data_IF_255930261769
#
_entry.id   IF_255930261769
#
_cell.length_a   1.000
_cell.length_b   1.000
_cell.length_c   1.000
_cell.angle_alpha   90.00
_cell.angle_beta   90.00
_cell.angle_gamma   90.00
#
_symmetry.space_group_name_H-M   'P 1'
#
loop_
_entity.id
_entity.type
_entity.pdbx_description
1 polymer ?
#
# COMPACT_ATOMS: atom_id res chain seq x y z
N UNK A 1 7.50 21.67 -1.40
CA UNK A 1 7.75 20.46 -2.25
C UNK A 1 7.01 19.07 -2.02
N UNK A 2 6.26 18.56 -3.20
CA UNK A 2 5.65 17.42 -2.02
C UNK A 2 6.76 16.28 -2.31
N UNK A 3 6.88 15.21 -1.67
CA UNK A 3 7.73 13.83 -1.28
C UNK A 3 6.95 12.78 -1.50
N UNK A 4 7.82 11.66 -1.54
CA UNK A 4 6.84 10.16 -1.68
C UNK A 4 6.81 9.74 -0.28
N UNK A 5 6.11 8.76 0.21
CA UNK A 5 5.85 8.03 1.20
C UNK A 5 7.40 6.89 1.63
N UNK A 6 7.18 6.57 0.25
CA UNK A 6 8.23 5.70 0.04
C UNK A 6 10.13 6.14 0.36
N UNK A 7 10.02 7.30 0.45
CA UNK A 7 11.48 7.51 0.92
C UNK A 7 11.73 7.68 2.42
N UNK A 8 10.35 7.25 3.60
CA UNK A 8 10.69 6.86 4.94
C UNK A 8 10.73 5.03 4.68
N UNK A 9 10.76 4.73 3.46
CA UNK A 9 10.58 3.15 3.92
C UNK A 9 12.34 2.94 4.04
N UNK A 10 12.74 2.31 4.91
CA UNK A 10 14.18 1.64 4.59
C UNK A 10 15.46 2.75 5.08
N UNK A 11 14.88 3.81 4.93
CA UNK A 11 16.11 5.05 5.61
C UNK A 11 16.78 4.91 7.05
N UNK A 12 17.66 4.63 7.83
CA UNK A 12 17.65 4.82 8.85
C UNK A 12 18.25 6.40 9.17
N UNK A 13 18.47 7.16 8.12
CA UNK A 13 18.78 8.13 8.38
C UNK A 13 17.93 9.24 8.83
N UNK A 14 16.16 8.82 8.57
CA UNK A 14 15.11 10.06 8.53
C UNK A 14 14.06 9.43 9.97
N UNK A 15 14.95 11.44 10.20
CA UNK A 15 13.43 10.60 12.09
C UNK A 15 11.69 10.14 11.28
N UNK A 16 11.52 9.08 11.79
CA UNK A 16 10.50 8.41 12.07
C UNK A 16 9.46 9.56 11.89
N UNK A 17 7.93 9.28 11.21
CA UNK A 17 6.89 10.30 11.21
C UNK A 17 6.03 9.61 12.70
N UNK A 18 5.52 10.84 13.18
CA UNK A 18 4.50 10.02 14.56
C UNK A 18 3.75 9.32 13.99
N UNK A 19 3.19 8.52 14.60
CA UNK A 19 1.81 7.13 14.54
C UNK A 19 0.72 7.90 13.92
N UNK A 20 0.45 8.86 14.79
CA UNK A 20 -0.57 10.15 14.52
C UNK A 20 -0.50 10.31 13.05
N UNK A 21 0.67 11.00 12.42
CA UNK A 21 0.80 11.42 10.88
C UNK A 21 0.64 10.12 10.37
N UNK A 22 1.18 8.98 10.29
CA UNK A 22 1.30 7.78 9.65
C UNK A 22 -0.26 7.35 9.18
N UNK A 23 -1.27 7.28 10.23
CA UNK A 23 -2.60 7.01 10.30
C UNK A 23 -3.28 8.25 9.45
N UNK A 24 -2.92 9.72 9.26
CA UNK A 24 -3.19 10.65 8.41
C UNK A 24 -3.08 10.16 7.01
N UNK A 25 -2.11 9.70 7.30
CA UNK A 25 -0.92 9.52 5.45
C UNK A 25 -1.84 8.46 4.95
N UNK A 26 -2.40 7.27 5.87
CA UNK A 26 -2.80 6.09 5.46
C UNK A 26 -4.42 5.94 4.83
N UNK A 27 -5.39 7.08 6.05
CA UNK A 27 -6.34 7.53 5.80
C UNK A 27 -6.62 8.62 4.51
N UNK A 28 -5.72 9.62 4.43
CA UNK A 28 -5.34 10.25 3.03
C UNK A 28 -5.43 9.44 1.99
N UNK A 29 -4.95 8.39 1.80
CA UNK A 29 -4.64 7.19 0.66
C UNK A 29 -5.73 6.28 0.12
N UNK A 30 -6.44 6.00 1.49
CA UNK A 30 -7.22 5.03 1.42
C UNK A 30 -9.04 6.01 1.27
N UNK A 31 -9.04 7.51 1.16
CA UNK A 31 -9.95 8.70 0.64
C UNK A 31 -9.92 8.74 -0.67
N UNK A 32 -8.68 8.73 -0.92
CA UNK A 32 -8.29 9.02 -2.61
C UNK A 32 -8.83 7.97 -3.28
N UNK A 33 -8.04 6.75 -3.17
CA UNK A 33 -8.83 5.52 -3.87
C UNK A 33 -10.01 5.16 -3.71
N UNK A 34 -11.01 5.71 -2.53
CA UNK A 34 -12.40 5.47 -2.47
C UNK A 34 -12.89 6.16 -3.48
N UNK A 35 -12.36 7.49 -3.67
CA UNK A 35 -12.85 8.75 -4.40
C UNK A 35 -12.66 7.93 -5.93
N UNK A 36 -11.56 7.19 -6.40
CA UNK A 36 -11.70 6.48 -7.22
C UNK A 36 -12.82 5.94 -7.74
N UNK A 37 -12.90 4.82 -6.64
CA UNK A 37 -13.89 3.52 -6.81
C UNK A 37 -15.15 4.45 -7.04
N UNK A 38 -15.42 5.03 -6.57
CA UNK A 38 -17.13 5.45 -6.24
C UNK A 38 -17.31 6.48 -7.33
N UNK A 39 -16.61 6.60 -7.43
CA UNK A 39 -17.18 7.71 -9.29
C UNK A 39 -17.89 6.79 -10.03
N UNK A 40 -18.53 7.62 -10.57
CA UNK A 40 -19.22 6.94 -12.21
C UNK A 40 -18.64 5.68 -12.96
N UNK A 41 -17.60 6.04 -13.09
CA UNK A 41 -16.49 5.21 -14.05
C UNK A 41 -15.59 4.57 -12.95
N UNK A 42 -16.08 4.28 -12.10
CA UNK A 42 -15.18 3.18 -11.27
C UNK A 42 -13.83 3.10 -11.32
N UNK A 43 -13.22 4.07 -11.36
CA UNK A 43 -11.77 3.85 -11.88
C UNK A 43 -10.95 2.93 -11.16
N UNK A 44 -10.28 1.92 -11.85
CA UNK A 44 -9.28 1.26 -10.82
C UNK A 44 -7.79 1.72 -11.28
N UNK A 45 -7.04 1.93 -10.15
CA UNK A 45 -5.98 3.10 -10.59
C UNK A 45 -4.89 2.03 -10.66
N UNK A 46 -4.54 0.68 -10.19
CA UNK A 46 -3.49 -0.50 -11.01
C UNK A 46 -2.28 -0.10 -10.39
N UNK A 47 -1.77 1.19 -10.26
CA UNK A 47 -0.92 0.84 -9.51
C UNK A 47 -0.53 1.81 -8.22
N UNK A 48 -1.22 1.01 -6.99
CA UNK A 48 -1.08 2.26 -5.78
C UNK A 48 0.13 1.43 -5.12
N UNK A 49 1.20 2.53 -5.12
CA UNK A 49 2.28 2.44 -4.00
C UNK A 49 2.55 2.98 -3.53
N UNK A 50 3.49 2.43 -2.29
CA UNK A 50 4.01 4.38 -1.44
C UNK A 50 4.67 4.90 -2.22
N UNK A 51 5.42 5.42 -3.27
CA UNK A 51 5.82 6.12 -4.43
C UNK A 51 4.88 7.19 -5.51
N UNK A 52 4.33 6.55 -5.18
CA UNK A 52 2.66 7.61 -5.86
C UNK A 52 1.79 8.03 -4.91
N UNK A 53 2.26 8.08 -3.30
CA UNK A 53 1.49 8.69 -2.75
C UNK A 53 2.30 9.73 -2.32
N UNK A 54 2.27 10.95 -2.94
CA UNK A 54 3.07 12.15 -2.35
C UNK A 54 2.29 12.77 -0.61
N UNK A 55 2.82 13.89 -0.33
CA UNK A 55 2.42 14.49 1.14
C UNK A 55 2.87 15.67 1.02
N UNK A 56 2.05 16.51 1.02
CA UNK A 56 2.23 18.06 0.86
C UNK A 56 3.36 18.60 2.62
N UNK A 57 3.36 19.59 3.09
CA UNK A 57 4.04 20.23 3.62
C UNK A 57 3.15 20.07 4.92
N UNK A 58 1.80 20.05 5.28
CA UNK A 58 0.71 19.01 6.48
C UNK A 58 1.49 18.23 6.24
N UNK A 59 1.56 17.10 5.36
CA UNK A 59 1.54 15.47 5.73
C UNK A 59 -0.06 15.64 5.20
N UNK A 60 -0.60 16.21 4.07
CA UNK A 60 -1.57 15.18 3.41
C UNK A 60 -1.30 14.37 2.40
N UNK A 61 -2.23 13.20 1.84
CA UNK A 61 -1.75 12.60 0.78
C UNK A 61 -2.30 13.05 -0.35
N UNK A 62 -1.86 13.08 -1.11
CA UNK A 62 -2.14 12.82 -2.82
C UNK A 62 -1.78 11.97 -3.72
N UNK A 63 -2.63 10.89 -4.36
CA UNK A 63 -2.40 10.46 -5.75
C UNK A 63 -1.74 11.26 -6.83
N UNK A 64 -0.59 10.39 -7.20
CA UNK A 64 0.05 10.90 -8.37
C UNK A 64 -0.16 9.48 -9.31
N UNK A 65 0.07 9.92 -10.59
CA UNK A 65 0.47 8.86 -11.73
C UNK A 65 -0.70 7.96 -12.04
N UNK A 66 -1.77 8.41 -13.05
CA UNK A 66 -2.92 7.92 -13.61
C UNK A 66 -2.40 6.89 -14.53
N UNK A 67 -1.13 6.89 -15.12
CA UNK A 67 -1.11 6.32 -16.62
C UNK A 67 -1.19 5.31 -16.75
N UNK A 68 -1.29 3.76 -15.86
CA UNK A 68 -2.04 2.52 -15.88
C UNK A 68 -3.85 2.62 -15.35
N UNK A 69 -4.01 3.74 -15.10
CA UNK A 69 -5.81 3.49 -14.64
C UNK A 69 -6.36 3.06 -15.73
N UNK A 70 -7.63 2.29 -14.90
CA UNK A 70 -8.34 2.17 -15.94
C UNK A 70 -9.80 2.09 -15.48
N UNK A 71 -10.53 2.30 -16.78
CA UNK A 71 -12.18 2.58 -15.99
C UNK A 71 -12.41 1.32 -15.56
N UNK A 72 -13.53 0.93 -14.81
CA UNK A 72 -14.07 -0.34 -14.39
C UNK A 72 -15.06 -0.91 -15.18
N UNK A 73 -14.99 -2.43 -14.66
CA UNK A 73 -16.15 -3.04 -15.65
C UNK A 73 -17.59 -2.05 -15.99
N UNK A 74 -17.87 -2.21 -17.41
CA UNK A 74 -19.19 -1.59 -17.93
C UNK A 74 -20.20 -2.40 -18.25
N UNK A 75 -21.56 -2.31 -18.15
CA UNK A 75 -22.24 -3.53 -18.62
C UNK A 75 -22.72 -5.27 -17.76
N UNK A 76 -22.39 -4.21 -16.41
CA UNK A 76 -22.81 -5.76 -15.14
C UNK A 76 -21.79 -6.78 -14.88
N UNK A 77 -20.57 -6.42 -15.83
CA UNK A 77 -19.16 -7.25 -15.60
C UNK A 77 -18.53 -6.85 -13.92
N UNK A 78 -17.80 -8.35 -13.51
CA UNK A 78 -16.65 -8.19 -12.20
C UNK A 78 -15.53 -7.79 -12.23
N UNK A 79 -15.11 -7.69 -13.55
CA UNK A 79 -13.74 -7.18 -13.49
C UNK A 79 -13.10 -6.87 -15.21
N UNK A 80 -11.98 -6.24 -15.53
CA UNK A 80 -11.99 -5.24 -16.66
C UNK A 80 -10.63 -6.63 -17.07
N UNK A 81 -10.74 -7.12 -18.24
CA UNK A 81 -9.65 -8.33 -18.80
C UNK A 81 -8.77 -7.27 -19.44
N UNK A 82 -7.39 -7.24 -19.38
CA UNK A 82 -6.46 -6.61 -19.57
C UNK A 82 -5.38 -6.97 -19.73
N UNK A 83 -3.81 -6.71 -19.95
CA UNK A 83 -2.64 -7.23 -19.79
C UNK A 83 -2.22 -7.05 -18.51
N UNK A 84 -1.25 -7.44 -17.88
CA UNK A 84 -0.76 -7.43 -16.21
C UNK A 84 0.33 -6.40 -16.51
N UNK A 85 0.28 -5.49 -16.08
CA UNK A 85 1.13 -4.09 -15.84
C UNK A 85 0.50 -3.55 -14.13
N UNK A 86 1.49 -3.01 -13.94
CA UNK A 86 1.72 -2.45 -12.10
C UNK A 86 3.19 -2.80 -11.83
N UNK A 87 3.42 -2.22 -10.47
CA UNK A 87 4.54 -2.50 -9.77
C UNK A 87 4.71 -4.07 -9.18
N UNK A 88 5.62 -4.72 -9.49
CA UNK A 88 5.82 -6.08 -8.63
C UNK A 88 6.10 -5.99 -7.03
N UNK A 89 5.61 -6.41 -6.59
CA UNK A 89 5.34 -6.65 -5.54
C UNK A 89 3.57 -5.56 -4.55
N UNK A 90 3.34 -4.97 -5.11
CA UNK A 90 2.24 -4.32 -4.85
C UNK A 90 0.66 -5.28 -5.97
N UNK A 91 0.89 -5.62 -7.05
CA UNK A 91 -0.20 -6.35 -7.94
C UNK A 91 -0.49 -7.78 -6.99
N UNK A 92 -2.03 -7.31 -6.87
CA UNK A 92 -2.68 -8.96 -6.21
C UNK A 92 -2.60 -9.85 -7.28
N UNK A 93 -2.89 -11.22 -6.46
CA UNK A 93 -2.30 -12.58 -7.12
C UNK A 93 -3.42 -12.68 -8.14
N UNK A 94 -4.48 -13.04 -7.62
CA UNK A 94 -5.21 -13.08 -8.82
C UNK A 94 -5.67 -12.18 -10.09
N UNK A 95 -5.17 -11.10 -9.64
CA UNK A 95 -4.08 -10.47 -11.43
C UNK A 95 -3.64 -11.12 -11.82
N UNK A 96 -2.30 -10.99 -11.32
CA UNK A 96 -0.77 -11.79 -11.76
C UNK A 96 -1.41 -12.92 -12.43
N UNK A 97 -2.04 -13.72 -11.98
CA UNK A 97 -2.30 -15.09 -12.54
C UNK A 97 -3.91 -15.21 -13.56
N UNK A 98 -4.52 -14.27 -13.53
CA UNK A 98 -5.69 -14.37 -14.86
C UNK A 98 -5.64 -13.27 -15.56
N UNK A 99 -4.98 -11.50 -15.30
CA UNK A 99 -5.11 -10.54 -15.71
C UNK A 99 -6.48 -9.86 -15.75
N UNK A 100 -7.09 -10.37 -14.74
CA UNK A 100 -8.83 -10.06 -14.50
C UNK A 100 -8.03 -8.55 -13.45
N UNK A 101 -8.82 -7.46 -13.78
CA UNK A 101 -8.31 -6.41 -12.96
C UNK A 101 -9.53 -6.44 -12.15
N UNK A 102 -9.70 -5.77 -10.93
CA UNK A 102 -11.21 -5.90 -9.66
C UNK A 102 -10.37 -4.25 -9.20
N UNK A 103 -11.83 -3.65 -8.47
CA UNK A 103 -11.52 -2.75 -7.84
C UNK A 103 -11.05 -3.01 -6.67
N UNK A 104 -10.93 -4.61 -6.01
CA UNK A 104 -9.88 -4.98 -5.32
C UNK A 104 -8.84 -5.35 -5.21
N UNK A 105 -8.46 -5.21 -6.79
CA UNK A 105 -6.91 -5.54 -7.02
C UNK A 105 -6.05 -3.92 -6.31
N UNK A 106 -6.59 -2.99 -6.27
CA UNK A 106 -6.76 -1.58 -5.70
C UNK A 106 -6.40 -2.03 -4.09
N UNK A 107 -7.27 -2.13 -3.36
CA UNK A 107 -7.35 -2.86 -1.91
C UNK A 107 -6.43 -3.55 -1.47
N UNK A 108 -5.78 -4.70 -2.25
CA UNK A 108 -4.94 -5.31 -2.04
C UNK A 108 -3.86 -4.46 -2.06
N UNK A 109 -3.12 -3.69 -2.99
CA UNK A 109 -2.64 -2.61 -3.11
C UNK A 109 -2.15 -1.68 -1.87
N UNK A 110 -2.78 -1.19 -1.51
CA UNK A 110 -3.38 -0.88 -0.30
C UNK A 110 -2.94 -0.89 0.57
N UNK A 111 -3.14 -2.42 0.93
CA UNK A 111 -3.07 -3.28 2.18
C UNK A 111 -0.96 -3.56 2.07
N UNK A 112 -0.70 -3.42 1.19
CA UNK A 112 0.83 -3.51 0.95
C UNK A 112 1.11 -2.30 1.46
N UNK A 113 0.73 -0.85 0.78
CA UNK A 113 1.25 -0.21 1.35
C UNK A 113 1.05 0.15 3.28
N UNK A 114 0.11 -0.33 3.18
CA UNK A 114 -0.16 -0.45 5.00
C UNK A 114 1.15 -1.21 5.45
N UNK A 115 1.41 -2.21 4.82
CA UNK A 115 2.68 -2.98 5.44
C UNK A 115 4.11 -2.17 5.24
N UNK A 116 4.07 -1.47 4.69
CA UNK A 116 5.32 -0.75 4.25
C UNK A 116 5.20 0.77 5.72
N UNK A 117 4.34 1.01 5.47
CA UNK A 117 4.06 2.10 6.85
C UNK A 117 4.25 1.63 8.31
N UNK A 118 3.59 0.53 8.41
CA UNK A 118 3.48 -0.61 9.69
C UNK A 118 5.16 -0.67 10.09
N UNK A 119 6.11 -1.53 9.19
CA UNK A 119 7.01 -2.21 9.56
C UNK A 119 7.99 -1.19 9.31
N UNK A 120 8.04 -0.18 8.28
CA UNK A 120 9.39 0.96 7.44
C UNK A 120 9.92 0.21 6.91
N UNK A 121 9.64 -1.35 6.50
CA UNK A 121 10.22 -1.88 4.95
C UNK A 121 9.18 -1.91 3.80
N UNK A 122 10.59 -1.86 2.68
CA UNK A 122 10.15 -1.57 1.16
C UNK A 122 9.14 -2.66 1.06
N UNK A 123 7.95 -2.91 0.25
CA UNK A 123 7.47 -3.79 -0.51
C UNK A 123 8.41 -4.73 -0.80
N UNK A 124 9.08 -4.36 -1.66
CA UNK A 124 10.10 -5.37 -3.03
C UNK A 124 11.45 -4.64 -2.11
N UNK A 125 12.84 -5.76 -1.76
CA UNK A 125 13.52 -5.64 -1.37
C UNK A 125 14.90 -6.52 -1.87
N UNK A 126 15.46 -6.22 -3.26
CA UNK A 126 16.69 -7.53 -3.44
C UNK A 126 17.60 -8.02 -2.44
N UNK A 127 18.39 -7.04 -1.43
CA UNK A 127 19.11 -6.93 -0.73
C UNK A 127 18.99 -7.69 0.40
N UNK A 128 17.67 -8.45 1.02
CA UNK A 128 17.22 -9.28 1.92
C UNK A 128 17.06 -10.40 1.49
N UNK A 129 17.45 -11.39 2.42
CA UNK A 129 17.42 -13.07 2.39
C UNK A 129 16.73 -13.37 1.12
N UNK A 130 16.80 -14.63 0.64
CA UNK A 130 15.92 -15.44 -0.21
C UNK A 130 14.59 -15.82 0.30
N UNK A 131 13.76 -15.63 -0.02
CA UNK A 131 12.24 -15.55 0.45
C UNK A 131 11.47 -14.44 1.33
N UNK A 132 12.48 -13.33 1.45
CA UNK A 132 12.27 -12.17 1.95
C UNK A 132 12.11 -10.85 1.57
N UNK A 133 12.78 -11.20 0.26
CA UNK A 133 12.57 -9.79 -0.70
C UNK A 133 10.78 -9.10 -0.55
N UNK A 134 10.28 -9.79 -1.10
CA UNK A 134 8.81 -9.74 -1.42
C UNK A 134 8.16 -9.24 0.32
N UNK A 135 7.75 -8.41 0.46
CA UNK A 135 7.25 -8.15 2.07
C UNK A 135 5.85 -9.09 2.49
N UNK A 136 4.91 -8.68 1.65
CA UNK A 136 3.66 -9.67 1.96
C UNK A 136 3.97 -11.48 1.62
N UNK A 137 4.56 -11.81 0.96
CA UNK A 137 5.23 -13.22 1.14
C UNK A 137 6.08 -13.81 2.20
N UNK A 138 6.67 -12.60 2.70
CA UNK A 138 7.37 -12.80 4.16
C UNK A 138 6.95 -13.19 5.21
N UNK A 139 5.70 -11.82 5.34
CA UNK A 139 5.03 -11.17 6.60
C UNK A 139 3.67 -12.24 6.56
N UNK A 140 2.99 -13.04 5.59
CA UNK A 140 1.99 -13.31 5.26
C UNK A 140 1.60 -14.47 6.41
N UNK A 141 2.84 -15.52 6.70
CA UNK A 141 2.62 -16.23 8.24
C UNK A 141 2.31 -15.67 9.23
N UNK A 142 2.95 -14.23 9.59
CA UNK A 142 2.45 -13.43 10.64
C UNK A 142 1.44 -12.70 10.47
N UNK A 143 0.68 -12.48 9.67
CA UNK A 143 -0.44 -11.30 9.61
C UNK A 143 -1.70 -12.22 10.15
N UNK A 144 -2.00 -13.69 10.03
CA UNK A 144 -2.89 -13.89 11.17
C UNK A 144 -2.62 -14.17 12.80
N UNK A 145 -1.36 -13.61 13.14
CA UNK A 145 -0.55 -14.05 14.36
C UNK A 145 -1.06 -12.60 15.41
N UNK A 146 -1.80 -12.32 16.20
CA UNK A 146 -1.72 -10.60 16.87
C UNK A 146 -0.05 -10.46 17.78
N UNK A 147 0.18 -11.94 18.29
CA UNK A 147 1.44 -11.65 19.06
C UNK A 147 2.59 -11.32 17.80
N UNK A 148 3.05 -12.18 16.73
CA UNK A 148 3.75 -11.75 15.70
C UNK A 148 3.60 -10.60 15.05
N UNK A 149 2.59 -9.84 14.88
CA UNK A 149 2.26 -8.97 14.14
C UNK A 149 2.93 -7.83 15.16
N UNK A 150 2.88 -7.47 16.15
CA UNK A 150 3.57 -6.82 17.29
C UNK A 150 5.32 -6.60 17.32
N UNK A 151 5.65 -7.91 17.02
CA UNK A 151 6.77 -8.23 16.74
C UNK A 151 7.38 -7.46 15.21
N UNK A 152 6.40 -7.49 14.14
CA UNK A 152 7.28 -6.77 12.85
C UNK A 152 6.76 -4.75 12.82
N UNK A 153 6.19 -4.58 13.63
CA UNK A 153 5.49 -3.21 14.08
C UNK A 153 7.50 -2.43 13.97
N UNK A 154 7.14 -1.32 13.06
CA UNK A 154 8.54 -0.64 13.57
C UNK A 154 8.90 -0.41 15.36
N UNK A 155 10.15 -0.74 15.13
CA UNK A 155 10.63 -0.16 16.72
C UNK A 155 10.34 1.01 17.01
N UNK A 156 10.53 2.25 16.00
CA UNK A 156 10.42 3.39 15.99
C UNK A 156 9.35 4.08 16.93
N UNK A 157 8.26 3.15 16.70
CA UNK A 157 6.95 3.30 16.72
C UNK A 157 6.37 3.09 18.22
N UNK A 158 7.49 2.67 19.15
CA UNK A 158 6.96 1.81 20.23
C UNK A 158 6.85 2.82 21.09
N UNK A 159 5.19 2.49 21.67
CA UNK A 159 4.65 3.32 22.49
C UNK A 159 4.44 4.88 22.51
N UNK A 160 4.07 4.97 20.55
CA UNK A 160 2.79 5.54 20.12
C UNK A 160 1.80 5.22 19.10
N UNK A 161 1.52 3.95 19.65
CA UNK A 161 0.25 3.14 19.42
C UNK A 161 -0.53 2.18 20.67
N UNK A 162 -1.39 2.40 20.76
CA UNK A 162 -2.41 1.67 21.69
C UNK A 162 -2.45 0.00 21.81
N UNK A 163 -1.88 -0.83 22.28
CA UNK A 163 -1.87 -1.96 22.15
C UNK A 163 -3.05 -2.92 21.50
N UNK A 164 -4.47 -1.90 21.65
CA UNK A 164 -5.68 -2.08 20.84
C UNK A 164 -5.64 -1.56 19.42
N UNK A 165 -4.69 -0.44 18.90
CA UNK A 165 -4.49 -0.52 17.18
C UNK A 165 -3.98 -1.20 16.51
N UNK A 166 -3.16 -2.47 16.85
CA UNK A 166 -2.25 -3.23 16.43
C UNK A 166 -3.37 -4.51 16.45
N UNK A 167 -4.16 -4.57 17.07
CA UNK A 167 -4.87 -5.81 16.72
C UNK A 167 -6.39 -5.74 16.22
#
# INVERSE_FOLDING_TARGET
MDFPIGYLAGNPNIEPLSWDILLKIAIGGARGLAFLHTSEKKVIYRDFKASNILLDGNYNAKILDFGLAKLGPSGGGSHVTTRIMGTYGYAAPEYIATGHLYVKSDVYGFGVVLLEILTGLRALDTKRPGGQQNLVEWLKPSLSNKRKLKTIMDTRMEGQYSSKAVL
#
